data_IF_952443797964
#
_entry.id   IF_952443797964
#
_cell.length_a   1.000
_cell.length_b   1.000
_cell.length_c   1.000
_cell.angle_alpha   90.00
_cell.angle_beta   90.00
_cell.angle_gamma   90.00
#
_symmetry.space_group_name_H-M   'P 1'
#
loop_
_entity.id
_entity.type
_entity.pdbx_description
1 polymer ?
#
# COMPACT_ATOMS: atom_id res chain seq x y z
N UNK A 1 1.12 -15.33 19.62
CA UNK A 1 2.46 -15.61 19.33
C UNK A 1 1.66 -16.45 18.32
N UNK A 2 1.78 -15.70 17.39
CA UNK A 2 1.88 -16.44 15.79
C UNK A 2 2.59 -17.74 15.35
N UNK A 3 4.29 -17.25 15.74
CA UNK A 3 5.41 -18.24 15.16
C UNK A 3 4.84 -19.79 15.27
N UNK A 4 5.11 -20.34 14.26
CA UNK A 4 5.54 -21.77 14.07
C UNK A 4 7.01 -21.93 14.08
N UNK A 5 7.07 -23.71 14.80
CA UNK A 5 8.13 -24.23 14.89
C UNK A 5 8.33 -25.10 16.00
N UNK A 6 9.03 -25.82 16.22
CA UNK A 6 10.10 -26.93 16.80
C UNK A 6 10.17 -26.08 17.97
N UNK A 7 10.40 -26.73 19.11
CA UNK A 7 10.79 -26.49 20.77
C UNK A 7 12.33 -27.12 20.77
N UNK A 8 13.14 -26.39 20.82
CA UNK A 8 14.30 -27.07 21.12
C UNK A 8 15.02 -26.46 22.26
N UNK A 9 16.03 -26.66 22.96
CA UNK A 9 16.71 -26.21 24.09
C UNK A 9 18.06 -24.78 23.00
N UNK A 10 17.56 -23.75 23.63
CA UNK A 10 18.73 -22.57 23.38
C UNK A 10 20.13 -22.93 23.35
N UNK A 11 20.80 -22.76 21.90
CA UNK A 11 22.14 -23.17 22.22
C UNK A 11 23.22 -22.17 22.93
N UNK A 12 22.58 -21.41 23.21
CA UNK A 12 23.01 -20.04 24.18
C UNK A 12 23.21 -20.33 25.47
N UNK A 13 21.76 -21.10 26.04
CA UNK A 13 21.91 -21.27 27.76
C UNK A 13 21.38 -22.43 28.30
N UNK A 14 21.33 -23.42 27.10
CA UNK A 14 21.16 -24.93 27.43
C UNK A 14 19.57 -25.06 28.16
N UNK A 15 19.23 -23.88 28.70
CA UNK A 15 18.61 -23.84 29.70
C UNK A 15 17.17 -23.42 29.27
N UNK A 16 16.86 -22.64 28.48
CA UNK A 16 15.22 -21.92 28.20
C UNK A 16 15.21 -22.39 26.76
N UNK A 17 14.31 -23.37 26.66
CA UNK A 17 12.91 -23.91 25.37
C UNK A 17 12.71 -22.54 24.61
N UNK A 18 13.45 -22.92 23.23
CA UNK A 18 13.35 -22.05 21.91
C UNK A 18 12.40 -22.54 21.09
N UNK A 19 11.90 -21.49 20.43
CA UNK A 19 10.64 -22.24 19.26
C UNK A 19 11.92 -21.89 18.04
N UNK A 20 11.65 -22.69 17.26
CA UNK A 20 12.81 -22.71 16.10
C UNK A 20 11.88 -23.36 14.58
N UNK A 21 12.19 -22.62 13.39
CA UNK A 21 11.64 -23.27 12.30
C UNK A 21 12.73 -23.26 11.31
N UNK A 22 13.30 -24.98 11.22
CA UNK A 22 13.89 -25.23 10.18
C UNK A 22 13.86 -25.31 8.77
N UNK A 23 13.09 -25.05 8.38
CA UNK A 23 12.66 -24.50 7.13
C UNK A 23 12.71 -23.03 6.65
N UNK A 24 12.76 -21.93 7.65
CA UNK A 24 12.65 -20.39 7.31
C UNK A 24 13.33 -19.71 6.53
N UNK A 25 14.81 -20.76 6.36
CA UNK A 25 15.32 -20.05 5.17
C UNK A 25 15.00 -20.20 3.82
N UNK A 26 14.71 -21.29 3.59
CA UNK A 26 14.36 -22.36 2.39
C UNK A 26 13.33 -21.23 2.04
N UNK A 27 11.95 -21.45 3.05
CA UNK A 27 10.38 -20.30 2.47
C UNK A 27 10.93 -18.97 2.47
N UNK A 28 11.62 -18.43 3.33
CA UNK A 28 12.43 -17.05 2.70
C UNK A 28 13.32 -16.86 1.26
N UNK A 29 13.82 -17.93 0.99
CA UNK A 29 14.13 -17.97 -0.11
C UNK A 29 13.38 -17.94 -1.58
N UNK A 30 11.96 -18.78 -0.99
CA UNK A 30 11.04 -19.08 -2.40
C UNK A 30 10.19 -18.38 -2.08
N UNK A 31 9.59 -17.41 -1.14
CA UNK A 31 8.97 -16.25 -1.13
C UNK A 31 9.69 -14.83 -1.95
N UNK A 32 10.73 -15.04 -1.56
CA UNK A 32 11.55 -14.38 -2.39
C UNK A 32 11.80 -14.65 -4.12
N UNK A 33 11.80 -15.86 -4.07
CA UNK A 33 11.68 -15.97 -6.08
C UNK A 33 10.27 -15.42 -6.09
N UNK A 34 9.50 -15.53 -5.27
CA UNK A 34 7.95 -15.37 -5.88
C UNK A 34 8.02 -13.81 -5.95
N UNK A 35 8.46 -12.99 -5.38
CA UNK A 35 8.39 -11.49 -5.45
C UNK A 35 9.47 -10.76 -6.53
N UNK A 36 10.17 -11.85 -7.00
CA UNK A 36 10.71 -11.59 -8.13
C UNK A 36 10.28 -12.12 -9.18
N UNK A 37 9.73 -13.27 -9.15
CA UNK A 37 8.72 -13.77 -10.66
C UNK A 37 7.59 -12.63 -10.50
N UNK A 38 6.86 -11.57 -9.90
CA UNK A 38 5.77 -10.92 -9.52
C UNK A 38 6.41 -9.18 -10.10
N UNK A 39 7.47 -9.14 -10.40
CA UNK A 39 8.23 -8.13 -10.42
C UNK A 39 8.17 -8.07 -12.03
N UNK A 40 8.92 -9.53 -12.20
CA UNK A 40 10.01 -9.34 -13.53
C UNK A 40 8.44 -9.65 -14.41
N UNK A 41 6.92 -10.37 -14.41
CA UNK A 41 6.03 -10.08 -15.00
C UNK A 41 5.60 -9.00 -15.40
N UNK A 42 5.18 -7.91 -13.73
CA UNK A 42 4.95 -6.66 -14.18
C UNK A 42 5.81 -5.95 -14.84
N UNK A 43 7.12 -6.11 -15.34
CA UNK A 43 8.23 -5.36 -15.60
C UNK A 43 7.80 -6.04 -17.16
N UNK A 44 7.56 -6.85 -17.51
CA UNK A 44 7.23 -7.66 -18.97
C UNK A 44 5.82 -6.79 -19.77
N UNK A 45 5.12 -7.01 -18.84
CA UNK A 45 3.53 -6.73 -18.47
C UNK A 45 3.93 -5.20 -19.60
N UNK A 46 4.15 -4.01 -18.62
CA UNK A 46 4.57 -2.95 -19.17
C UNK A 46 5.39 -2.73 -20.07
N UNK A 47 6.38 -3.11 -20.40
CA UNK A 47 7.27 -3.30 -21.65
C UNK A 47 6.23 -3.47 -22.83
N UNK A 48 5.21 -4.68 -22.67
CA UNK A 48 4.41 -5.37 -23.48
C UNK A 48 3.19 -3.99 -24.25
N UNK A 49 3.10 -3.22 -23.62
CA UNK A 49 1.99 -2.25 -23.41
C UNK A 49 2.67 -1.02 -24.62
N UNK A 50 4.42 -1.02 -23.94
CA UNK A 50 4.79 0.22 -25.41
C UNK A 50 5.23 -0.87 -26.31
N UNK A 51 5.14 -1.67 -26.18
CA UNK A 51 5.46 -2.16 -27.74
C UNK A 51 4.20 -2.36 -28.19
N UNK A 52 3.12 -2.75 -28.01
CA UNK A 52 1.77 -2.46 -28.26
C UNK A 52 1.20 -1.02 -29.23
N UNK A 53 2.10 -0.02 -28.12
CA UNK A 53 1.83 1.52 -28.48
C UNK A 53 2.35 1.68 -30.04
N UNK A 54 3.51 1.38 -30.22
CA UNK A 54 4.64 1.74 -31.40
C UNK A 54 4.26 0.61 -32.40
N UNK A 55 3.74 -0.24 -32.49
CA UNK A 55 2.76 -1.20 -33.45
C UNK A 55 1.69 -0.23 -33.77
N UNK A 56 0.66 0.09 -33.32
CA UNK A 56 -0.58 0.87 -33.14
C UNK A 56 -0.16 2.37 -34.14
N UNK A 57 0.76 2.91 -33.68
CA UNK A 57 1.87 4.28 -33.89
C UNK A 57 1.91 4.16 -35.33
N UNK A 58 2.49 3.01 -35.74
CA UNK A 58 2.40 2.41 -36.90
C UNK A 58 1.43 2.56 -38.11
N UNK A 59 0.30 2.16 -37.41
CA UNK A 59 -1.10 2.11 -38.27
C UNK A 59 -2.03 3.67 -38.73
N UNK A 60 -1.28 4.77 -38.22
CA UNK A 60 -1.89 6.03 -37.96
C UNK A 60 -3.23 6.32 -37.15
N UNK A 61 -3.47 5.25 -36.14
CA UNK A 61 -4.60 6.14 -34.92
C UNK A 61 -4.05 7.20 -34.11
N UNK A 62 -4.29 8.15 -34.42
CA UNK A 62 -3.76 9.72 -33.95
C UNK A 62 -4.25 10.02 -32.45
N UNK A 63 -4.62 8.71 -31.70
CA UNK A 63 -4.82 8.59 -30.36
C UNK A 63 -4.43 7.65 -29.04
N UNK A 64 -3.77 6.80 -29.91
CA UNK A 64 -3.37 5.89 -29.03
C UNK A 64 -2.23 5.80 -27.51
N UNK A 65 -1.62 7.05 -27.58
CA UNK A 65 -0.78 7.61 -26.75
C UNK A 65 -1.04 7.19 -25.29
N UNK A 66 -2.30 8.84 -25.25
CA UNK A 66 -2.57 9.01 -23.69
C UNK A 66 -3.99 7.82 -23.23
N UNK A 67 -4.45 6.97 -24.26
CA UNK A 67 -5.14 5.65 -24.39
C UNK A 67 -4.10 4.75 -23.38
N UNK A 68 -2.99 4.77 -23.71
CA UNK A 68 -1.86 3.49 -23.56
C UNK A 68 -1.50 4.14 -21.77
N UNK A 69 -1.46 5.41 -21.81
CA UNK A 69 -0.67 5.88 -20.24
C UNK A 69 -1.58 5.78 -19.51
N UNK A 70 -3.51 6.06 -19.87
CA UNK A 70 -4.23 5.40 -18.79
C UNK A 70 -4.14 3.96 -18.74
N UNK A 71 -3.91 2.83 -19.50
CA UNK A 71 -4.12 1.51 -19.41
C UNK A 71 -2.54 1.18 -18.29
N UNK A 72 -1.95 1.67 -18.56
CA UNK A 72 -0.47 1.24 -18.03
C UNK A 72 -1.04 1.92 -16.09
N UNK A 73 -1.82 2.86 -15.86
CA UNK A 73 -2.03 4.17 -14.80
C UNK A 73 -3.17 2.61 -14.37
N UNK A 74 -3.97 1.89 -14.85
CA UNK A 74 -4.46 1.28 -14.51
C UNK A 74 -4.15 -0.30 -14.04
N UNK A 75 -3.37 -0.24 -14.53
CA UNK A 75 -2.24 -1.51 -14.42
C UNK A 75 -1.99 -1.49 -13.06
N UNK A 76 -1.03 -0.34 -12.99
CA UNK A 76 -0.53 -0.39 -11.85
C UNK A 76 -1.17 -0.20 -10.38
N UNK A 77 -2.40 0.63 -10.43
CA UNK A 77 -3.43 0.02 -9.62
C UNK A 77 -3.97 -0.88 -9.19
N UNK A 78 -4.27 -2.21 -10.13
CA UNK A 78 -4.09 -3.42 -10.37
C UNK A 78 -3.59 -4.03 -9.29
N UNK A 79 -2.32 -4.14 -9.95
CA UNK A 79 -0.92 -4.47 -9.81
C UNK A 79 -0.90 -4.02 -8.12
N UNK A 80 -1.07 -3.14 -7.47
CA UNK A 80 -1.02 -2.45 -6.20
C UNK A 80 -1.63 -3.19 -5.37
N UNK A 81 -3.37 -3.51 -5.80
CA UNK A 81 -3.71 -4.30 -5.36
C UNK A 81 -3.94 -5.66 -5.15
N UNK A 82 -3.54 -6.32 -5.87
CA UNK A 82 -3.15 -7.52 -5.37
C UNK A 82 -2.01 -8.05 -4.84
N UNK A 83 -0.96 -6.81 -4.85
CA UNK A 83 0.31 -7.13 -3.89
C UNK A 83 0.09 -6.86 -2.33
N UNK A 84 -1.13 -5.51 -2.34
CA UNK A 84 -1.41 -5.55 -0.66
C UNK A 84 -1.66 -6.53 -0.15
N UNK A 85 -2.27 -7.78 -0.90
CA UNK A 85 -3.09 -9.16 -0.28
C UNK A 85 -2.10 -10.24 -0.10
N UNK A 86 -0.85 -9.91 -1.10
CA UNK A 86 -0.26 -11.15 -1.44
C UNK A 86 0.97 -10.91 -0.74
N UNK A 87 1.79 -9.75 -0.56
CA UNK A 87 3.03 -9.61 0.83
C UNK A 87 2.22 -10.02 1.80
N UNK A 88 1.51 -9.82 2.44
CA UNK A 88 1.03 -9.88 3.73
C UNK A 88 1.56 -11.65 3.78
N UNK A 89 0.67 -12.22 2.86
CA UNK A 89 0.20 -13.44 3.01
C UNK A 89 1.83 -14.39 2.70
N UNK A 90 2.51 -13.54 2.03
CA UNK A 90 4.20 -14.28 1.84
C UNK A 90 4.95 -14.07 3.11
N UNK A 91 4.74 -13.01 3.55
CA UNK A 91 5.66 -12.54 4.96
C UNK A 91 4.82 -13.40 5.65
N UNK A 92 3.64 -13.69 6.12
CA UNK A 92 2.92 -14.53 6.85
C UNK A 92 3.54 -16.22 6.67
N UNK A 93 3.93 -16.32 5.68
CA UNK A 93 4.57 -17.51 5.14
C UNK A 93 5.65 -18.08 5.43
N UNK A 94 6.88 -16.46 5.35
CA UNK A 94 7.99 -16.64 5.66
C UNK A 94 8.33 -17.35 7.67
N UNK A 95 6.84 -16.65 8.19
CA UNK A 95 7.10 -17.11 9.87
C UNK A 95 8.43 -16.66 10.50
N UNK A 96 8.29 -15.21 10.71
CA UNK A 96 9.10 -14.44 11.35
C UNK A 96 8.96 -14.90 12.81
N UNK A 97 9.98 -14.31 13.77
CA UNK A 97 10.05 -14.81 14.99
C UNK A 97 9.71 -13.82 15.89
N UNK A 98 10.29 -12.59 15.34
CA UNK A 98 9.59 -11.19 16.50
C UNK A 98 8.78 -10.28 15.18
N UNK A 99 8.37 -9.05 15.97
CA UNK A 99 7.41 -8.08 15.13
C UNK A 99 8.63 -7.38 14.56
N UNK A 100 9.28 -7.24 14.84
CA UNK A 100 10.40 -6.51 14.03
C UNK A 100 10.96 -6.77 12.67
N UNK A 101 11.45 -8.01 12.73
CA UNK A 101 11.84 -8.66 11.97
C UNK A 101 10.61 -8.85 10.13
N UNK A 102 9.48 -9.52 11.23
CA UNK A 102 8.43 -8.91 10.36
C UNK A 102 8.16 -8.00 9.67
N UNK A 103 8.33 -6.91 10.36
CA UNK A 103 8.07 -5.37 9.80
C UNK A 103 8.83 -5.09 8.79
N UNK A 104 9.96 -5.11 8.90
CA UNK A 104 11.24 -5.08 8.57
C UNK A 104 11.08 -6.13 7.00
N UNK A 105 10.54 -7.17 7.01
CA UNK A 105 10.90 -8.25 6.13
C UNK A 105 9.42 -7.02 5.18
N UNK A 106 8.47 -7.24 5.98
CA UNK A 106 7.23 -6.59 5.21
C UNK A 106 7.62 -4.97 4.54
N UNK A 107 8.45 -4.42 4.79
CA UNK A 107 8.38 -3.08 4.17
C UNK A 107 9.04 -3.44 2.87
N UNK A 108 10.63 -3.85 3.50
CA UNK A 108 11.72 -4.28 2.02
C UNK A 108 10.83 -4.90 0.78
N UNK A 109 9.70 -5.72 1.13
CA UNK A 109 8.79 -6.80 0.02
C UNK A 109 7.62 -5.26 -0.50
N UNK A 110 7.36 -4.88 0.34
CA UNK A 110 6.47 -3.77 -0.03
C UNK A 110 7.15 -2.95 -0.72
N UNK A 111 7.97 -2.35 -0.19
CA UNK A 111 9.05 -1.12 -1.23
C UNK A 111 9.46 -1.73 -2.31
N UNK A 112 10.27 -2.42 -2.61
CA UNK A 112 10.94 -3.14 -3.87
C UNK A 112 9.64 -3.52 -5.11
N UNK A 113 8.70 -4.04 -4.91
CA UNK A 113 7.69 -3.60 -5.75
C UNK A 113 6.99 -2.86 -6.04
N UNK A 114 6.51 -1.95 -4.81
CA UNK A 114 6.21 -0.52 -5.21
C UNK A 114 7.08 0.50 -5.76
N UNK A 115 8.26 0.46 -5.54
CA UNK A 115 9.10 1.07 -6.43
C UNK A 115 9.41 0.87 -7.92
N UNK A 116 9.70 -0.45 -8.27
CA UNK A 116 9.43 -0.93 -9.68
C UNK A 116 8.20 -0.36 -10.30
N UNK A 117 6.72 -0.88 -9.51
CA UNK A 117 5.47 -0.75 -10.13
C UNK A 117 5.13 0.66 -10.27
N UNK A 118 6.18 2.19 -9.68
CA UNK A 118 6.05 3.14 -9.59
C UNK A 118 7.15 4.09 -10.86
N UNK A 119 8.13 3.15 -10.77
CA UNK A 119 9.07 4.48 -11.11
C UNK A 119 9.58 3.58 -12.88
N UNK A 120 9.24 1.90 -12.98
CA UNK A 120 9.59 1.41 -14.09
C UNK A 120 9.41 2.49 -15.70
N UNK A 121 7.84 2.37 -15.48
CA UNK A 121 7.11 2.76 -16.45
C UNK A 121 7.75 4.51 -16.98
N UNK A 122 8.34 5.05 -16.27
CA UNK A 122 8.85 6.60 -16.03
C UNK A 122 10.04 6.30 -16.51
N UNK A 123 11.23 5.88 -16.14
CA UNK A 123 12.26 5.54 -16.58
C UNK A 123 12.67 4.54 -18.27
N UNK A 124 11.37 4.26 -18.74
CA UNK A 124 11.60 3.33 -19.66
C UNK A 124 11.33 4.60 -20.74
N UNK A 125 9.96 5.47 -20.33
CA UNK A 125 9.78 6.66 -21.27
C UNK A 125 11.16 7.69 -21.13
N UNK A 126 11.51 8.03 -20.54
CA UNK A 126 12.57 9.13 -19.95
C UNK A 126 14.11 8.55 -20.73
N UNK A 127 14.31 7.31 -21.03
CA UNK A 127 15.22 6.62 -21.54
C UNK A 127 14.89 6.41 -23.04
N UNK A 128 13.41 5.52 -23.54
CA UNK A 128 13.23 5.19 -24.68
C UNK A 128 12.99 6.88 -25.38
N UNK A 129 11.93 7.62 -25.61
CA UNK A 129 11.55 8.73 -26.14
C UNK A 129 12.55 9.56 -25.70
N UNK A 130 12.28 10.28 -27.00
CA UNK A 130 12.81 12.17 -27.18
C UNK A 130 12.62 12.89 -26.31
N UNK A 131 13.01 14.09 -25.97
CA UNK A 131 13.13 14.64 -24.92
C UNK A 131 11.88 15.73 -25.26
N UNK A 132 11.76 16.01 -26.66
CA UNK A 132 11.32 17.41 -27.31
C UNK A 132 9.38 16.85 -27.37
N UNK A 133 8.92 15.54 -27.24
CA UNK A 133 7.87 14.84 -27.26
C UNK A 133 6.74 15.35 -25.96
N UNK A 134 7.67 16.34 -25.02
CA UNK A 134 6.47 16.58 -23.55
C UNK A 134 5.98 15.41 -22.71
N UNK A 135 5.78 14.39 -23.56
CA UNK A 135 4.90 13.21 -22.97
C UNK A 135 5.35 12.74 -21.73
N UNK A 136 6.97 12.32 -21.11
CA UNK A 136 7.40 12.36 -19.99
C UNK A 136 6.74 13.59 -19.07
N UNK A 137 6.25 14.52 -19.48
CA UNK A 137 5.78 15.38 -18.34
C UNK A 137 4.67 15.01 -17.84
N UNK A 138 4.05 15.13 -19.41
CA UNK A 138 2.08 14.68 -18.93
C UNK A 138 1.97 13.27 -18.80
N UNK A 139 2.67 11.88 -18.45
CA UNK A 139 2.36 10.87 -17.91
C UNK A 139 3.02 10.92 -16.59
N UNK A 140 4.35 11.81 -16.30
CA UNK A 140 4.30 11.86 -14.50
C UNK A 140 3.33 12.70 -14.08
N UNK A 141 2.90 13.87 -14.95
CA UNK A 141 1.70 14.65 -14.24
C UNK A 141 0.46 13.73 -14.35
N UNK A 142 0.42 12.92 -15.03
CA UNK A 142 -0.98 11.66 -15.03
C UNK A 142 -0.79 11.17 -14.35
N UNK A 143 0.18 10.18 -13.63
CA UNK A 143 0.61 9.64 -12.89
C UNK A 143 0.70 10.25 -11.43
N UNK A 144 0.85 11.67 -11.04
CA UNK A 144 0.37 12.54 -9.85
C UNK A 144 -0.88 12.64 -10.08
N UNK A 145 -1.18 13.56 -10.68
CA UNK A 145 -2.49 13.34 -10.59
C UNK A 145 -3.90 12.19 -10.47
N UNK A 146 -3.68 10.92 -10.43
CA UNK A 146 -4.01 9.77 -10.22
C UNK A 146 -3.54 9.54 -9.02
N UNK A 147 -2.43 9.87 -8.70
CA UNK A 147 -1.93 9.86 -6.87
C UNK A 147 -2.43 10.66 -6.61
N UNK A 148 -3.02 11.73 -6.60
CA UNK A 148 -3.77 12.83 -5.71
C UNK A 148 -4.84 12.40 -5.79
N UNK A 149 -5.86 12.23 -7.17
CA UNK A 149 -7.21 11.66 -6.92
C UNK A 149 -7.10 10.04 -5.90
N UNK A 150 -6.39 9.13 -6.08
CA UNK A 150 -6.18 7.99 -5.07
C UNK A 150 -6.21 8.36 -3.91
N UNK A 151 -5.43 9.70 -3.27
CA UNK A 151 -5.30 9.64 -1.87
C UNK A 151 -6.62 10.47 -1.30
N UNK A 152 -7.10 11.17 -1.98
CA UNK A 152 -8.53 12.01 -2.24
C UNK A 152 -9.66 10.95 -2.02
N UNK A 153 -9.48 9.69 -2.66
CA UNK A 153 -10.62 8.35 -2.94
C UNK A 153 -10.18 8.16 -1.14
N UNK A 154 -8.85 7.91 -0.93
CA UNK A 154 -9.00 6.99 0.18
C UNK A 154 -8.96 7.72 1.31
N UNK A 155 -9.34 8.89 1.55
CA UNK A 155 -9.85 9.97 2.23
C UNK A 155 -10.78 10.03 2.58
N UNK A 156 -11.60 10.12 0.54
CA UNK A 156 -13.16 10.44 0.82
C UNK A 156 -14.04 9.08 1.11
N UNK A 157 -13.57 8.13 0.97
CA UNK A 157 -14.31 6.75 1.13
C UNK A 157 -14.72 6.51 2.57
N UNK A 158 -13.36 6.95 3.85
CA UNK A 158 -14.10 6.00 5.20
C UNK A 158 -14.99 7.55 5.20
N UNK A 159 -14.76 8.75 4.89
CA UNK A 159 -15.47 9.66 5.37
C UNK A 159 -17.01 9.72 5.52
N UNK A 160 -17.18 9.55 3.91
CA UNK A 160 -18.47 9.25 3.42
C UNK A 160 -19.15 7.67 3.42
N UNK A 161 -18.74 6.76 3.94
CA UNK A 161 -19.00 5.88 4.59
C UNK A 161 -19.46 5.83 6.03
N UNK A 162 -18.25 6.58 6.75
CA UNK A 162 -18.90 7.20 7.64
C UNK A 162 -20.44 8.01 8.09
N UNK A 163 -20.85 8.82 6.86
CA UNK A 163 -21.83 9.90 6.71
C UNK A 163 -22.37 9.17 6.35
N UNK A 164 -22.53 7.92 5.64
CA UNK A 164 -23.77 7.35 4.90
C UNK A 164 -24.22 6.31 6.24
N UNK A 165 -23.36 5.66 6.77
CA UNK A 165 -23.88 5.34 7.80
C UNK A 165 -24.71 5.60 9.06
N UNK A 166 -24.13 7.31 9.17
CA UNK A 166 -24.44 7.89 10.38
C UNK A 166 -26.30 8.16 9.66
N UNK A 167 -26.58 8.41 8.51
CA UNK A 167 -28.10 9.09 7.59
C UNK A 167 -28.47 7.73 7.71
N UNK A 168 -28.06 6.60 7.23
CA UNK A 168 -29.05 6.03 6.49
C UNK A 168 -28.50 4.00 7.24
N UNK A 169 -28.20 3.91 8.40
CA UNK A 169 -27.45 3.13 9.05
C UNK A 169 -28.48 2.22 9.62
N UNK A 170 -29.69 2.87 10.02
CA UNK A 170 -30.92 1.87 10.47
C UNK A 170 -31.23 1.22 9.92
N UNK A 171 -31.33 0.62 8.46
CA UNK A 171 -32.50 0.19 7.97
C UNK A 171 -31.50 -0.87 7.26
N UNK A 172 -30.35 -1.03 7.03
CA UNK A 172 -29.53 -2.25 6.54
C UNK A 172 -29.07 -3.27 6.98
N UNK A 173 -28.71 -2.85 8.56
CA UNK A 173 -28.34 -3.84 9.49
C UNK A 173 -29.42 -5.40 9.39
N UNK A 174 -30.25 -5.62 9.12
CA UNK A 174 -31.11 -7.06 9.09
C UNK A 174 -30.55 -7.90 7.98
N UNK A 175 -30.19 -7.56 6.77
CA UNK A 175 -30.18 -8.23 5.54
C UNK A 175 -28.53 -9.05 5.44
N UNK A 176 -27.18 -8.67 5.65
CA UNK A 176 -26.44 -9.02 5.50
C UNK A 176 -25.26 -9.81 6.53
N UNK A 177 -25.24 -11.31 5.79
CA UNK A 177 -23.96 -11.73 7.14
C UNK A 177 -22.89 -11.69 6.25
N UNK A 178 -21.57 -11.73 7.22
CA UNK A 178 -19.96 -11.76 6.74
C UNK A 178 -19.91 -10.14 6.02
N UNK A 179 -19.73 -9.16 6.42
CA UNK A 179 -18.21 -8.62 6.98
C UNK A 179 -18.24 -7.96 8.43
N UNK A 180 -17.47 -8.12 8.71
CA UNK A 180 -16.83 -7.36 10.40
C UNK A 180 -16.52 -6.06 10.53
N UNK A 181 -16.74 -5.19 9.17
CA UNK A 181 -16.46 -3.74 9.10
C UNK A 181 -17.90 -3.01 8.80
N UNK A 182 -18.76 -3.81 8.29
CA UNK A 182 -20.25 -2.87 7.83
C UNK A 182 -20.80 -3.40 9.39
N UNK A 183 -20.78 -4.45 10.22
CA UNK A 183 -21.39 -4.22 11.28
C UNK A 183 -20.88 -3.47 12.66
N UNK A 184 -19.77 -2.76 12.38
CA UNK A 184 -18.83 -2.26 13.32
C UNK A 184 -19.55 -0.54 12.53
N UNK A 185 -19.18 -0.07 11.85
CA UNK A 185 -19.99 1.32 11.33
C UNK A 185 -21.66 1.68 10.96
N UNK A 186 -22.19 0.67 10.73
CA UNK A 186 -23.22 0.44 10.59
C UNK A 186 -24.03 0.96 12.35
N UNK A 187 -23.27 0.54 13.40
CA UNK A 187 -23.74 0.75 14.73
C UNK A 187 -23.14 2.13 15.10
N UNK A 188 -22.39 2.87 14.63
CA UNK A 188 -21.39 3.95 15.50
C UNK A 188 -22.55 5.28 14.39
N UNK A 189 -23.47 4.81 14.07
CA UNK A 189 -25.22 6.09 13.99
C UNK A 189 -25.32 6.69 15.46
N UNK A 190 -25.22 8.40 15.44
CA UNK A 190 -25.29 9.42 16.31
C UNK A 190 -26.42 8.99 17.32
N UNK A 191 -26.48 8.65 18.39
CA UNK A 191 -27.00 7.72 19.47
C UNK A 191 -26.96 7.45 20.53
N UNK A 192 -26.30 6.46 20.37
CA UNK A 192 -25.74 5.26 21.03
C UNK A 192 -24.32 5.32 21.61
N UNK A 193 -23.21 6.32 21.27
CA UNK A 193 -22.34 6.36 21.73
C UNK A 193 -22.38 6.89 23.57
N UNK A 194 -23.89 7.40 23.38
CA UNK A 194 -23.64 8.34 24.54
C UNK A 194 -24.16 7.11 25.78
N UNK A 195 -24.41 5.76 25.47
CA UNK A 195 -24.83 4.91 26.13
C UNK A 195 -23.66 3.77 26.30
N UNK A 196 -23.20 3.70 25.14
CA UNK A 196 -21.40 2.82 25.12
C UNK A 196 -20.23 3.03 27.01
N UNK A 197 -19.70 2.71 27.49
CA UNK A 197 -18.45 2.82 28.01
C UNK A 197 -17.11 3.21 26.93
N UNK A 198 -16.52 3.81 27.27
CA UNK A 198 -15.32 4.38 26.25
C UNK A 198 -14.76 2.97 25.84
N UNK A 199 -14.63 2.04 26.71
CA UNK A 199 -14.07 0.28 26.10
C UNK A 199 -15.00 -0.13 25.07
N UNK A 200 -16.38 -0.03 25.40
CA UNK A 200 -17.07 -0.72 24.58
C UNK A 200 -16.87 0.23 23.06
N UNK A 201 -17.11 1.23 23.20
CA UNK A 201 -16.68 1.67 21.85
C UNK A 201 -15.22 1.46 21.29
N UNK A 202 -14.05 1.54 22.15
CA UNK A 202 -13.15 0.91 21.35
C UNK A 202 -12.83 -0.31 21.21
N UNK A 203 -13.71 -1.45 21.57
CA UNK A 203 -13.37 -3.06 21.12
C UNK A 203 -14.03 -3.09 20.00
N UNK A 204 -14.89 -1.74 19.17
CA UNK A 204 -16.02 -2.10 17.88
C UNK A 204 -14.90 -1.80 16.72
N UNK A 205 -13.55 -0.59 17.40
CA UNK A 205 -13.05 -0.19 16.38
C UNK A 205 -12.35 -0.89 15.32
N UNK A 206 -11.97 -1.10 14.23
CA UNK A 206 -10.95 -1.90 13.50
C UNK A 206 -9.73 -1.72 14.55
N UNK A 207 -8.08 -2.59 14.19
CA UNK A 207 -7.36 -2.60 14.76
C UNK A 207 -6.26 -1.25 13.58
N UNK A 208 -5.25 -0.69 13.78
CA UNK A 208 -4.58 -0.14 13.12
C UNK A 208 -3.36 -1.36 12.70
N UNK A 209 -3.48 -1.88 11.95
CA UNK A 209 -3.05 -3.01 11.36
C UNK A 209 -1.24 -2.74 11.25
N UNK A 210 -0.56 -3.49 11.14
CA UNK A 210 0.96 -3.41 10.97
C UNK A 210 1.22 -3.36 9.14
N UNK A 211 0.15 -4.09 8.91
CA UNK A 211 0.08 -3.57 7.16
C UNK A 211 -0.19 -2.40 6.55
N UNK A 212 -1.28 -1.37 7.53
CA UNK A 212 -1.16 -0.60 7.21
C UNK A 212 -0.33 0.85 7.48
N UNK A 213 0.50 0.66 8.30
CA UNK A 213 1.26 0.95 8.77
C UNK A 213 2.57 1.20 7.57
N UNK A 214 2.96 0.06 7.31
CA UNK A 214 4.20 -0.28 5.62
C UNK A 214 3.68 0.34 4.67
N UNK A 215 2.10 0.24 4.38
CA UNK A 215 2.00 0.90 3.18
C UNK A 215 1.32 2.42 3.14
N UNK A 216 1.24 2.84 4.06
CA UNK A 216 1.11 4.17 4.66
C UNK A 216 2.70 4.88 4.06
N UNK A 217 3.46 4.09 4.70
CA UNK A 217 4.80 4.39 4.88
C UNK A 217 5.64 4.71 3.52
N UNK A 218 5.35 3.51 3.08
CA UNK A 218 5.88 2.80 1.54
C UNK A 218 5.60 4.16 0.63
N UNK A 219 4.22 4.42 0.50
CA UNK A 219 3.35 5.46 -0.26
C UNK A 219 4.40 6.71 -0.34
N UNK A 220 4.50 6.99 1.10
CA UNK A 220 5.68 8.45 1.38
C UNK A 220 6.31 8.08 0.27
N UNK A 221 7.36 7.51 0.88
CA UNK A 221 8.63 7.49 0.13
C UNK A 221 9.14 7.27 -1.27
N UNK A 222 8.02 6.82 -2.11
CA UNK A 222 7.24 6.53 -3.17
C UNK A 222 7.31 7.96 -3.56
N UNK A 223 6.42 8.64 -3.21
CA UNK A 223 6.41 10.19 -3.99
C UNK A 223 7.39 11.24 -3.51
N UNK A 224 8.08 10.86 -2.26
CA UNK A 224 9.43 11.18 -2.74
C UNK A 224 10.58 11.03 -3.75
N UNK A 225 10.25 9.80 -3.57
CA UNK A 225 11.14 9.45 -4.85
C UNK A 225 10.98 10.22 -6.13
N UNK A 226 9.84 10.52 -6.52
CA UNK A 226 9.11 11.05 -8.01
C UNK A 226 9.98 12.46 -8.19
N UNK A 227 9.72 13.15 -6.47
CA UNK A 227 10.58 14.56 -6.23
C UNK A 227 11.63 14.48 -6.58
N UNK A 228 12.34 13.56 -5.93
CA UNK A 228 14.00 13.53 -6.62
C UNK A 228 14.69 12.96 -7.85
N UNK A 229 13.52 12.05 -8.39
CA UNK A 229 14.17 11.78 -10.01
C UNK A 229 13.51 12.74 -10.92
N UNK A 230 12.86 13.47 -10.58
CA UNK A 230 11.80 14.09 -11.97
C UNK A 230 11.44 15.51 -11.56
N UNK A 231 11.78 15.70 -10.19
CA UNK A 231 11.86 17.07 -9.90
C UNK A 231 12.28 18.04 -10.66
N UNK A 232 13.55 18.15 -11.56
CA UNK A 232 14.08 18.79 -12.46
C UNK A 232 13.40 18.91 -13.82
N UNK A 233 12.80 17.45 -14.30
CA UNK A 233 11.71 17.65 -15.67
C UNK A 233 10.55 18.03 -15.34
N UNK A 234 10.09 17.92 -13.94
CA UNK A 234 8.60 18.38 -13.62
C UNK A 234 8.63 18.94 -12.52
N UNK A 235 8.90 20.34 -12.49
CA UNK A 235 9.11 20.86 -11.52
C UNK A 235 7.45 21.31 -10.51
N UNK A 236 6.66 21.30 -11.08
CA UNK A 236 5.19 21.17 -10.76
C UNK A 236 5.32 20.07 -9.10
N UNK A 237 5.59 18.68 -9.83
CA UNK A 237 6.02 17.61 -8.90
C UNK A 237 6.21 18.42 -7.00
N UNK A 238 7.10 19.37 -6.98
CA UNK A 238 7.39 19.89 -5.50
C UNK A 238 5.91 20.41 -4.78
N UNK A 239 5.18 20.57 -5.62
CA UNK A 239 4.00 21.64 -4.66
C UNK A 239 2.83 20.54 -4.80
N UNK A 240 2.87 19.42 -5.80
CA UNK A 240 1.93 18.15 -5.79
C UNK A 240 2.25 17.23 -4.49
N UNK A 241 3.55 17.52 -4.83
CA UNK A 241 4.01 17.03 -3.22
C UNK A 241 3.73 17.47 -1.92
N UNK A 242 4.33 18.75 -1.88
CA UNK A 242 3.49 19.03 -0.41
C UNK A 242 2.29 18.99 -0.02
N UNK A 243 0.78 19.30 -1.24
CA UNK A 243 -0.10 19.56 -1.01
C UNK A 243 -0.68 18.33 -0.65
N UNK A 244 0.03 16.79 -1.52
CA UNK A 244 -0.49 15.65 -1.22
C UNK A 244 -0.40 15.38 0.71
N UNK A 245 0.60 15.41 1.14
CA UNK A 245 1.61 15.05 2.73
C UNK A 245 1.04 16.06 2.93
N UNK A 246 0.16 17.33 2.82
CA UNK A 246 -0.43 18.29 4.23
C UNK A 246 -2.02 17.31 4.11
N UNK A 247 -2.27 17.36 3.03
CA UNK A 247 -3.69 16.06 3.04
C UNK A 247 -3.12 14.88 3.89
N UNK A 248 -2.20 14.19 3.38
CA UNK A 248 -1.96 13.14 4.04
C UNK A 248 -2.01 13.26 5.45
N UNK A 249 -1.30 13.80 6.14
CA UNK A 249 -1.02 14.40 7.53
C UNK A 249 -2.44 14.32 8.32
N UNK A 250 -3.27 15.52 7.83
CA UNK A 250 -4.41 15.69 8.37
C UNK A 250 -5.43 14.21 7.86
N UNK A 251 -5.32 13.58 7.04
CA UNK A 251 -5.95 12.06 6.93
C UNK A 251 -5.74 11.09 8.16
N UNK A 252 -4.54 10.65 8.24
CA UNK A 252 -4.07 10.36 9.06
C UNK A 252 -4.45 10.29 10.25
N UNK A 253 -4.37 11.52 10.90
CA UNK A 253 -4.29 12.35 12.03
C UNK A 253 -6.14 12.39 12.32
N UNK A 254 -6.95 12.51 11.24
CA UNK A 254 -8.58 11.69 11.25
C UNK A 254 -8.53 10.60 11.61
N UNK A 255 -8.24 9.24 11.07
CA UNK A 255 -8.49 7.84 11.35
C UNK A 255 -7.97 7.54 12.41
N UNK A 256 -6.41 7.79 12.74
CA UNK A 256 -6.21 7.58 13.93
C UNK A 256 -7.01 8.27 15.43
N UNK A 257 -8.01 8.80 15.13
CA UNK A 257 -8.44 9.46 16.06
C UNK A 257 -10.19 8.97 15.98
N UNK A 258 -10.99 8.69 14.89
CA UNK A 258 -12.01 8.86 14.55
C UNK A 258 -12.23 7.24 14.08
N UNK A 259 -11.43 7.06 13.54
CA UNK A 259 -11.66 5.24 12.53
C UNK A 259 -11.13 3.73 13.23
N UNK A 260 -10.22 4.33 13.71
CA UNK A 260 -9.19 3.16 14.28
C UNK A 260 -9.39 3.28 15.88
N UNK A 261 -8.98 1.72 16.45
CA UNK A 261 -8.64 1.98 18.07
C UNK A 261 -7.62 2.02 18.41
N UNK A 262 -7.24 2.56 19.44
CA UNK A 262 -6.51 3.01 19.72
C UNK A 262 -5.14 2.22 19.86
N UNK A 263 -3.99 2.37 18.91
CA UNK A 263 -2.31 1.77 18.75
C UNK A 263 -2.16 1.77 20.34
N UNK A 264 -1.21 0.03 20.28
CA UNK A 264 -0.25 0.11 21.40
C UNK A 264 1.20 0.82 20.82
N UNK A 265 1.38 1.35 22.29
CA UNK A 265 2.78 2.29 22.13
C UNK A 265 3.91 0.85 21.76
N UNK A 266 4.74 1.07 20.89
CA UNK A 266 5.66 0.20 20.21
C UNK A 266 7.45 1.06 20.67
N UNK A 267 7.86 0.58 21.28
CA UNK A 267 9.82 1.02 21.25
C UNK A 267 10.41 1.02 19.85
N UNK A 268 10.77 2.01 19.06
CA UNK A 268 11.35 1.88 18.03
C UNK A 268 12.50 2.73 18.02
N UNK A 269 13.66 2.54 18.04
CA UNK A 269 15.29 2.76 17.69
C UNK A 269 15.33 3.27 16.62
N UNK A 270 14.52 3.41 15.74
CA UNK A 270 14.47 4.20 14.38
C UNK A 270 13.52 4.54 13.25
N UNK A 271 13.89 4.69 12.04
CA UNK A 271 12.34 4.70 11.30
C UNK A 271 12.34 3.62 10.60
N UNK A 272 13.48 2.20 11.04
CA UNK A 272 13.40 0.83 10.54
C UNK A 272 15.12 0.16 10.16
N UNK A 273 15.45 -0.66 9.89
CA UNK A 273 16.43 -1.29 9.84
C UNK A 273 17.34 -0.90 8.34
N UNK A 274 15.88 -0.86 7.76
CA UNK A 274 16.62 -0.80 6.20
C UNK A 274 16.73 0.81 5.97
N UNK A 275 16.75 1.56 6.55
CA UNK A 275 16.75 3.42 6.12
C UNK A 275 17.39 4.02 7.23
#
# INVERSE_FOLDING_TARGET
>A
PEFRGTWIESPVDRHTPVKVDQLAVVKRILTSLVTVFFISLLVLSTVSLYALEAQIEGGHIVSSSALITVIIAVQMRVATFFWQFLAVWLTNFDNYETQSEYYEALVSRVFSFQFVNSFFSLFYVALTRPIEDGMLQKQVNLLFLLCLAFHAVTMGVPYLTFRYNLVFGDGFAHASGDTTYEKVMARMSEGLLRNYSFQEAQSKLPDYSLSDEVWERVDVIVELGYVLCFGFAAPETFLLFLISNLIRMQAIGWVVRNAVRRPYPRGASGIGGSF
#
